data_IF_879096139874
#
_entry.id   IF_879096139874
#
_cell.length_a   1.000
_cell.length_b   1.000
_cell.length_c   1.000
_cell.angle_alpha   90.00
_cell.angle_beta   90.00
_cell.angle_gamma   90.00
#
_symmetry.space_group_name_H-M   'P 1'
#
loop_
_entity.id
_entity.type
_entity.pdbx_description
1 polymer ?
#
# COMPACT_ATOMS: atom_id res chain seq x y z
N UNK A 1 12.97 -51.80 27.62
CA UNK A 1 11.89 -50.43 28.04
C UNK A 1 12.36 -49.78 26.51
N UNK A 2 11.11 -49.99 25.46
CA UNK A 2 11.16 -49.46 24.60
C UNK A 2 11.00 -47.90 24.03
N UNK A 3 12.04 -47.46 23.27
CA UNK A 3 12.00 -46.01 22.93
C UNK A 3 10.73 -45.93 22.00
N UNK A 4 9.47 -44.83 22.52
CA UNK A 4 9.11 -43.83 21.45
C UNK A 4 9.05 -42.61 22.11
N UNK A 5 9.94 -41.77 22.09
CA UNK A 5 9.85 -39.97 22.76
C UNK A 5 10.23 -39.68 20.78
N UNK A 6 9.34 -39.28 19.90
CA UNK A 6 9.44 -38.91 18.65
C UNK A 6 8.05 -39.20 18.10
N UNK A 7 6.90 -38.48 18.69
CA UNK A 7 5.70 -38.12 18.23
C UNK A 7 5.58 -36.64 18.01
N UNK A 8 5.64 -36.12 17.25
CA UNK A 8 4.80 -34.90 16.87
C UNK A 8 5.29 -33.33 16.66
N UNK A 9 6.46 -32.82 16.74
CA UNK A 9 6.71 -31.81 16.89
C UNK A 9 6.64 -31.36 15.25
N UNK A 10 6.83 -32.02 14.08
CA UNK A 10 6.80 -31.95 12.28
C UNK A 10 5.58 -32.31 12.47
N UNK A 11 4.37 -33.10 12.94
CA UNK A 11 3.33 -33.17 12.71
C UNK A 11 2.10 -32.47 13.48
N UNK A 12 2.77 -31.75 14.60
CA UNK A 12 1.88 -30.64 14.83
C UNK A 12 2.40 -29.38 14.14
N UNK A 13 3.68 -28.56 13.31
CA UNK A 13 3.97 -27.59 12.20
C UNK A 13 3.36 -28.21 11.11
N UNK A 14 3.33 -29.08 10.66
CA UNK A 14 2.41 -29.48 9.44
C UNK A 14 0.92 -29.46 9.56
N UNK A 15 0.45 -29.65 10.95
CA UNK A 15 -1.28 -29.69 11.19
C UNK A 15 -1.91 -28.02 11.78
N UNK A 16 -0.66 -27.50 12.03
CA UNK A 16 -0.83 -25.79 12.59
C UNK A 16 -0.80 -25.57 11.43
N UNK A 17 0.29 -25.52 10.41
CA UNK A 17 0.06 -24.48 8.95
C UNK A 17 -0.82 -25.23 8.42
N UNK A 18 -1.78 -26.53 7.87
CA UNK A 18 -3.02 -26.82 6.84
C UNK A 18 -3.89 -26.35 7.89
N UNK A 19 -4.10 -25.81 9.22
CA UNK A 19 -5.48 -25.22 10.09
C UNK A 19 -5.21 -24.06 9.69
N UNK A 20 -3.94 -23.59 9.62
CA UNK A 20 -3.67 -22.23 9.62
C UNK A 20 -4.41 -21.73 8.12
N UNK A 21 -3.55 -22.11 7.46
CA UNK A 21 -4.08 -21.77 5.90
C UNK A 21 -5.87 -22.53 5.20
N UNK A 22 -6.40 -22.84 6.35
CA UNK A 22 -7.65 -23.64 5.91
C UNK A 22 -8.69 -22.98 6.68
N UNK A 23 -8.49 -21.81 7.51
CA UNK A 23 -9.45 -21.31 8.45
C UNK A 23 -9.13 -19.62 8.63
N UNK A 24 -7.00 -19.41 8.82
CA UNK A 24 -7.00 -17.94 8.87
C UNK A 24 -6.95 -17.26 7.92
N UNK A 25 -6.98 -15.99 7.59
CA UNK A 25 -6.27 -15.02 6.47
C UNK A 25 -4.63 -14.88 6.52
N UNK A 26 -3.55 -14.67 5.37
CA UNK A 26 -2.56 -15.19 5.48
C UNK A 26 -2.36 -13.37 5.85
N UNK A 27 -0.88 -13.35 6.53
CA UNK A 27 -0.80 -12.09 6.78
C UNK A 27 1.15 -12.19 6.35
N UNK A 28 1.76 -11.20 5.79
CA UNK A 28 3.12 -11.20 5.37
C UNK A 28 3.44 -10.10 5.63
N UNK A 29 4.91 -10.21 5.91
CA UNK A 29 5.58 -8.50 6.39
C UNK A 29 6.53 -8.18 5.33
N UNK A 30 6.35 -7.34 4.54
CA UNK A 30 7.72 -7.23 3.72
C UNK A 30 8.00 -5.98 4.08
N UNK A 31 9.43 -5.86 4.01
CA UNK A 31 10.12 -4.28 4.06
C UNK A 31 11.08 -4.07 2.82
N UNK A 32 11.62 -2.90 2.91
CA UNK A 32 12.92 -2.61 1.96
C UNK A 32 14.05 -1.77 2.27
N UNK A 33 15.04 -1.51 2.47
CA UNK A 33 16.43 -0.92 2.88
C UNK A 33 16.51 0.01 1.93
N UNK A 34 16.93 0.79 1.64
CA UNK A 34 17.39 2.04 1.03
C UNK A 34 18.72 2.36 1.54
N UNK A 35 19.88 2.63 1.25
CA UNK A 35 21.12 3.57 1.58
C UNK A 35 21.72 4.48 0.38
N UNK A 36 21.46 5.75 1.11
CA UNK A 36 21.85 6.61 0.11
C UNK A 36 23.53 7.38 0.45
N UNK A 37 24.18 7.78 -0.36
CA UNK A 37 25.29 8.36 0.09
C UNK A 37 25.30 10.39 -0.33
N UNK A 38 25.77 11.43 0.14
CA UNK A 38 25.75 12.17 -0.14
C UNK A 38 26.77 13.69 0.17
N UNK A 39 27.72 13.93 -0.89
CA UNK A 39 28.58 14.96 -0.70
C UNK A 39 28.28 16.29 -1.37
N UNK A 40 28.12 17.07 -0.92
CA UNK A 40 28.18 18.47 -1.70
C UNK A 40 29.46 19.51 -1.90
N UNK A 41 30.28 19.88 -3.08
CA UNK A 41 31.13 20.79 -2.60
C UNK A 41 30.60 21.71 -1.58
N UNK A 42 32.13 22.68 -1.83
CA UNK A 42 31.89 23.26 -0.38
C UNK A 42 30.91 23.61 0.66
N UNK A 43 30.28 22.67 1.32
CA UNK A 43 29.81 21.88 2.50
C UNK A 43 30.08 20.65 3.50
N UNK A 44 30.20 21.52 4.88
CA UNK A 44 30.06 20.13 5.60
C UNK A 44 29.04 19.53 6.13
N UNK A 45 28.72 18.31 5.26
CA UNK A 45 28.05 17.08 4.84
C UNK A 45 28.77 16.27 6.24
N UNK A 46 28.10 16.43 7.25
CA UNK A 46 28.20 15.62 8.76
C UNK A 46 28.02 14.37 8.85
N UNK A 47 27.10 13.49 8.58
CA UNK A 47 27.12 12.47 8.30
C UNK A 47 26.20 12.20 6.38
N UNK A 48 27.12 11.82 6.11
CA UNK A 48 26.91 11.73 4.45
C UNK A 48 25.67 10.46 4.14
N UNK A 49 25.33 9.71 5.36
CA UNK A 49 25.04 8.55 5.07
C UNK A 49 23.57 8.35 4.78
N UNK A 50 22.17 8.23 4.40
CA UNK A 50 21.17 8.03 4.62
C UNK A 50 20.62 6.86 4.40
N UNK A 51 20.02 6.11 5.01
CA UNK A 51 19.11 4.96 5.52
C UNK A 51 17.78 4.80 5.64
N UNK A 52 16.77 4.62 4.70
CA UNK A 52 15.57 4.63 4.66
C UNK A 52 15.46 2.98 5.15
N UNK A 53 13.96 2.59 5.75
CA UNK A 53 13.33 1.44 5.89
C UNK A 53 11.85 1.72 5.88
N UNK A 54 11.11 0.77 5.09
CA UNK A 54 10.23 0.75 4.78
C UNK A 54 9.50 -0.62 4.92
N UNK A 55 8.38 -0.34 5.98
CA UNK A 55 7.65 -1.80 6.34
C UNK A 55 6.15 -1.82 5.19
N UNK A 56 5.71 -2.81 5.23
CA UNK A 56 4.76 -3.44 4.47
C UNK A 56 3.76 -4.54 4.93
N UNK A 57 2.86 -4.27 5.80
CA UNK A 57 1.80 -5.62 6.16
C UNK A 57 0.81 -6.14 5.49
N UNK A 58 0.66 -7.08 4.60
CA UNK A 58 0.06 -7.31 3.97
C UNK A 58 -0.78 -8.48 4.52
N UNK A 59 -2.29 -8.66 4.41
CA UNK A 59 -2.99 -9.77 4.88
C UNK A 59 -4.24 -10.28 4.02
N UNK A 60 -4.54 -11.32 3.68
CA UNK A 60 -5.44 -12.05 3.18
C UNK A 60 -6.03 -12.99 3.07
N UNK A 61 -7.23 -12.59 3.16
CA UNK A 61 -8.58 -14.31 2.89
C UNK A 61 -9.46 -14.23 2.25
N UNK A 62 -10.59 -15.09 2.53
CA UNK A 62 -11.65 -15.73 2.20
C UNK A 62 -12.82 -15.81 2.57
N UNK A 63 -13.93 -14.98 2.82
CA UNK A 63 -15.30 -14.63 3.12
C UNK A 63 -16.04 -16.50 2.92
N UNK A 64 -17.10 -16.58 3.84
CA UNK A 64 -17.71 -17.91 3.38
C UNK A 64 -18.85 -18.07 2.27
N UNK A 65 -18.81 -16.79 1.85
CA UNK A 65 -19.53 -16.53 0.15
C UNK A 65 -18.62 -16.21 -0.65
N UNK A 66 -17.52 -17.02 -0.52
CA UNK A 66 -16.31 -16.77 -1.60
C UNK A 66 -15.76 -15.68 -1.95
N UNK A 67 -16.39 -14.43 -1.18
CA UNK A 67 -15.37 -13.00 -1.25
C UNK A 67 -13.73 -13.14 -0.91
N UNK A 68 -13.17 -12.48 -1.71
CA UNK A 68 -12.15 -11.91 -1.09
C UNK A 68 -11.61 -11.05 -0.47
N UNK A 69 -10.84 -10.59 0.26
CA UNK A 69 -10.47 -9.22 1.36
C UNK A 69 -9.29 -9.75 1.24
N UNK A 70 -8.29 -8.13 0.89
CA UNK A 70 -6.87 -8.37 1.01
C UNK A 70 -6.74 -6.29 2.32
N UNK A 71 -5.96 -6.73 3.09
CA UNK A 71 -5.64 -5.58 3.77
C UNK A 71 -4.22 -5.48 3.82
N UNK A 72 -3.50 -3.73 3.60
CA UNK A 72 -2.28 -3.40 3.17
C UNK A 72 -2.32 -2.47 4.23
N UNK A 73 -1.16 -2.30 5.00
CA UNK A 73 -0.85 -1.54 5.92
C UNK A 73 0.85 -1.08 6.09
N UNK A 74 1.13 0.18 5.00
CA UNK A 74 2.20 0.70 4.89
C UNK A 74 2.82 1.87 6.04
N UNK A 75 3.95 1.48 6.35
CA UNK A 75 4.89 2.50 6.94
C UNK A 75 6.10 3.37 6.40
N UNK A 76 6.28 4.60 6.40
CA UNK A 76 7.21 5.28 5.38
C UNK A 76 8.51 5.02 6.40
N UNK A 77 9.93 5.50 6.27
CA UNK A 77 11.09 5.62 7.19
C UNK A 77 10.60 5.92 8.69
N UNK A 78 11.61 5.24 9.52
CA UNK A 78 11.19 5.44 10.55
C UNK A 78 9.81 4.85 11.40
N UNK A 79 9.46 3.76 10.72
CA UNK A 79 7.89 3.18 11.27
C UNK A 79 6.62 3.89 11.23
N UNK A 80 7.06 5.33 10.21
CA UNK A 80 5.83 6.53 10.27
C UNK A 80 4.66 5.57 9.84
N UNK A 81 3.68 6.12 10.11
CA UNK A 81 2.05 5.17 9.69
C UNK A 81 2.10 5.88 8.10
N UNK A 82 1.35 5.21 7.12
CA UNK A 82 1.52 6.28 5.83
C UNK A 82 0.07 5.82 5.03
N UNK A 83 -0.46 4.60 5.18
CA UNK A 83 -1.44 4.08 4.76
C UNK A 83 -1.89 2.99 4.97
N UNK A 84 -3.33 2.60 4.62
CA UNK A 84 -4.02 1.87 4.81
C UNK A 84 -5.02 1.42 3.94
N UNK A 85 -4.84 0.16 3.29
CA UNK A 85 -5.82 -0.48 2.38
C UNK A 85 -6.66 -1.78 2.18
N UNK A 86 -7.65 -1.74 2.11
CA UNK A 86 -8.39 -2.62 2.08
C UNK A 86 -9.81 -3.16 0.62
N UNK A 87 -9.18 -4.28 -0.10
CA UNK A 87 -9.63 -4.36 -1.05
C UNK A 87 -10.72 -5.54 -0.86
N UNK A 88 -11.64 -5.73 -1.56
CA UNK A 88 -12.91 -6.88 -1.45
C UNK A 88 -12.91 -7.68 -3.02
N UNK A 89 -12.50 -8.60 -3.49
CA UNK A 89 -13.06 -8.95 -4.36
C UNK A 89 -14.40 -10.04 -4.83
N UNK A 90 -15.29 -9.32 -5.49
CA UNK A 90 -16.69 -10.07 -5.95
C UNK A 90 -16.42 -10.79 -6.54
N UNK A 91 -17.01 -11.69 -6.80
CA UNK A 91 -16.87 -12.66 -7.81
C UNK A 91 -18.15 -12.44 -9.24
N UNK A 92 -17.64 -12.15 -10.47
CA UNK A 92 -18.20 -11.62 -11.05
C UNK A 92 -18.56 -10.23 -11.27
N UNK A 93 -18.24 -9.77 -10.24
CA UNK A 93 -18.31 -7.77 -10.07
C UNK A 93 -16.42 -7.48 -10.68
N UNK A 94 -15.68 -7.88 -9.66
CA UNK A 94 -14.30 -7.24 -9.68
C UNK A 94 -14.00 -6.75 -8.31
N UNK A 95 -12.77 -6.02 -8.08
CA UNK A 95 -12.52 -5.83 -7.32
C UNK A 95 -12.86 -4.47 -6.52
N UNK A 96 -13.01 -4.23 -5.21
CA UNK A 96 -13.54 -3.04 -4.69
C UNK A 96 -12.27 -3.10 -3.63
N UNK A 97 -11.57 -1.50 -3.84
CA UNK A 97 -10.95 -1.05 -3.27
C UNK A 97 -11.03 0.28 -2.01
N UNK A 98 -10.80 -0.05 -0.91
CA UNK A 98 -10.84 1.01 -0.23
C UNK A 98 -9.80 1.92 0.50
N UNK A 99 -9.06 3.14 0.12
CA UNK A 99 -8.06 3.65 0.28
C UNK A 99 -7.97 4.62 1.19
N UNK A 100 -7.14 5.37 2.28
CA UNK A 100 -7.14 5.95 3.04
C UNK A 100 -6.42 7.24 2.43
N UNK A 101 -6.14 7.08 1.10
CA UNK A 101 -5.14 7.92 0.22
C UNK A 101 -3.89 8.49 0.18
N UNK A 102 -3.35 8.00 -1.10
CA UNK A 102 -1.72 7.75 -1.05
C UNK A 102 -1.68 7.62 -3.00
N UNK A 103 -0.18 7.55 -3.31
CA UNK A 103 -0.48 6.80 -4.44
C UNK A 103 -0.61 5.72 -5.01
N UNK A 104 -1.20 5.36 -5.91
CA UNK A 104 -1.32 3.87 -6.38
C UNK A 104 -3.45 3.48 -6.37
N UNK A 105 -3.83 4.90 -6.33
CA UNK A 105 -5.43 4.58 -7.16
C UNK A 105 -5.68 5.73 -8.19
N UNK A 106 -6.43 5.19 -9.08
CA UNK A 106 -6.69 6.23 -10.23
C UNK A 106 -5.54 6.56 -11.10
N UNK A 107 -5.88 7.61 -11.47
CA UNK A 107 -4.58 8.52 -12.76
C UNK A 107 -3.48 8.51 -11.93
N UNK A 108 -3.32 8.66 -10.19
CA UNK A 108 -1.94 8.69 -9.44
C UNK A 108 -1.00 7.20 -9.66
N UNK A 109 -1.54 6.18 -10.40
CA UNK A 109 -1.12 4.72 -10.67
C UNK A 109 0.07 4.64 -11.90
N UNK A 110 -0.56 5.85 -12.69
CA UNK A 110 -0.06 5.97 -14.21
C UNK A 110 1.26 7.10 -14.05
N UNK A 111 0.98 7.98 -13.31
CA UNK A 111 2.08 9.30 -12.83
C UNK A 111 3.46 8.54 -12.88
N UNK A 112 4.49 9.09 -13.32
CA UNK A 112 6.02 8.91 -12.79
C UNK A 112 6.34 7.38 -12.49
N UNK A 113 5.89 6.34 -13.55
CA UNK A 113 6.82 4.82 -13.30
C UNK A 113 7.91 4.69 -14.13
N UNK A 114 9.08 5.62 -14.26
CA UNK A 114 9.95 5.72 -14.66
C UNK A 114 10.64 5.28 -13.59
N UNK A 115 11.64 4.09 -13.96
CA UNK A 115 12.63 3.93 -13.07
C UNK A 115 13.67 5.07 -12.95
N UNK A 116 13.72 5.90 -11.34
CA UNK A 116 14.02 6.71 -11.58
C UNK A 116 15.66 6.87 -10.71
N UNK A 117 16.24 5.75 -10.18
CA UNK A 117 17.28 5.64 -9.71
C UNK A 117 17.74 6.74 -8.92
N UNK A 118 17.07 7.92 -8.14
CA UNK A 118 17.52 8.91 -7.29
C UNK A 118 17.91 9.97 -8.31
N UNK A 119 17.89 10.02 -9.46
CA UNK A 119 18.29 10.76 -10.66
C UNK A 119 17.24 11.88 -10.83
N UNK A 120 16.36 11.69 -10.26
CA UNK A 120 15.01 12.69 -10.31
C UNK A 120 14.99 13.75 -9.71
N UNK A 121 15.32 15.37 -10.30
CA UNK A 121 15.23 16.32 -9.33
C UNK A 121 14.50 16.67 -8.19
N UNK A 122 13.84 15.58 -7.58
CA UNK A 122 13.03 15.65 -6.37
C UNK A 122 13.13 14.35 -5.78
N UNK A 123 13.83 13.58 -5.56
CA UNK A 123 14.50 12.15 -5.51
C UNK A 123 15.47 12.81 -4.38
N UNK A 124 16.35 14.19 -3.90
CA UNK A 124 17.15 14.52 -3.60
C UNK A 124 17.19 15.56 -2.56
N UNK A 125 15.64 15.78 -2.32
CA UNK A 125 15.31 16.66 -1.12
C UNK A 125 15.51 18.05 -1.68
N UNK A 126 15.46 18.07 -3.06
CA UNK A 126 15.50 19.08 -3.56
C UNK A 126 13.69 19.57 -3.40
N UNK A 127 13.08 20.72 -2.98
CA UNK A 127 11.75 21.44 -2.98
C UNK A 127 11.54 21.84 -5.08
N UNK A 128 11.35 20.70 -6.12
CA UNK A 128 11.13 21.20 -7.26
C UNK A 128 10.28 21.77 -7.81
N UNK A 129 9.11 21.87 -6.76
CA UNK A 129 7.69 22.47 -6.92
C UNK A 129 7.19 22.15 -8.33
N UNK A 130 7.49 20.48 -9.02
CA UNK A 130 6.56 19.81 -9.67
C UNK A 130 5.44 19.79 -8.87
N UNK A 131 4.25 19.74 -9.62
CA UNK A 131 3.20 18.97 -9.67
C UNK A 131 3.07 17.85 -9.92
N UNK A 132 2.93 16.90 -9.23
CA UNK A 132 2.40 15.62 -9.58
C UNK A 132 0.63 15.01 -9.89
N UNK A 133 0.50 14.62 -10.83
CA UNK A 133 -0.86 13.92 -11.48
C UNK A 133 -1.52 13.13 -10.04
N UNK A 134 -2.21 13.85 -9.21
CA UNK A 134 -2.81 12.81 -8.00
C UNK A 134 -4.04 12.47 -8.14
N UNK A 135 -5.21 13.04 -9.06
CA UNK A 135 -6.35 13.08 -9.38
C UNK A 135 -7.21 12.78 -8.47
N UNK A 136 -8.63 11.54 -8.29
CA UNK A 136 -9.18 11.19 -7.07
C UNK A 136 -8.13 10.36 -6.21
N UNK A 137 -6.86 9.88 -6.42
CA UNK A 137 -6.23 9.21 -5.27
C UNK A 137 -5.39 10.08 -4.17
N UNK A 138 -5.20 11.28 -4.17
CA UNK A 138 -4.84 12.08 -3.13
C UNK A 138 -5.09 11.61 -2.15
N UNK A 139 -6.24 11.76 -1.75
CA UNK A 139 -7.17 11.73 -0.85
C UNK A 139 -8.30 10.41 -0.70
N UNK A 140 -8.62 9.93 0.48
CA UNK A 140 -9.33 8.45 0.68
C UNK A 140 -10.46 8.32 -0.47
N UNK A 141 -10.10 7.34 -0.80
CA UNK A 141 -11.07 7.13 -2.29
C UNK A 141 -11.44 5.69 -2.09
N UNK A 142 -12.68 5.21 -3.09
CA UNK A 142 -13.21 3.74 -3.61
C UNK A 142 -12.51 3.51 -4.82
N UNK A 143 -11.78 2.82 -5.34
CA UNK A 143 -11.53 2.27 -6.72
C UNK A 143 -12.26 0.86 -6.79
N UNK A 144 -12.80 0.77 -8.20
CA UNK A 144 -13.82 -0.31 -8.53
C UNK A 144 -12.72 -0.86 -9.53
N UNK A 145 -12.67 -2.33 -10.01
CA UNK A 145 -12.08 -2.66 -11.10
C UNK A 145 -13.00 -3.89 -11.56
N UNK A 146 -13.61 -3.33 -12.69
CA UNK A 146 -14.48 -4.70 -12.84
C UNK A 146 -13.78 -5.75 -13.37
N UNK A 147 -14.39 -7.09 -13.52
CA UNK A 147 -13.73 -8.03 -14.19
C UNK A 147 -14.88 -8.10 -15.58
N UNK A 148 -14.11 -8.59 -16.56
CA UNK A 148 -14.73 -8.94 -17.75
C UNK A 148 -14.82 -7.74 -18.62
N UNK A 149 -13.50 -7.13 -18.85
CA UNK A 149 -13.05 -6.23 -19.70
C UNK A 149 -12.62 -6.84 -21.02
N UNK A 150 -12.76 -6.10 -21.84
CA UNK A 150 -12.03 -7.09 -23.14
C UNK A 150 -10.81 -6.60 -23.41
N UNK A 151 -10.16 -7.72 -24.00
CA UNK A 151 -8.99 -8.33 -24.06
C UNK A 151 -7.67 -7.35 -23.77
N UNK A 152 -6.55 -7.31 -23.14
CA UNK A 152 -5.74 -6.26 -22.61
C UNK A 152 -6.29 -4.52 -22.04
N UNK A 153 -7.18 -4.91 -21.72
CA UNK A 153 -8.08 -3.58 -21.22
C UNK A 153 -8.15 -4.02 -19.84
N UNK A 154 -7.57 -3.01 -18.52
CA UNK A 154 -8.37 -3.33 -17.21
C UNK A 154 -9.11 -1.82 -16.95
N UNK A 155 -10.19 -1.99 -17.03
CA UNK A 155 -10.89 -0.65 -16.80
C UNK A 155 -10.98 -0.32 -15.02
N UNK A 156 -10.60 0.85 -13.81
CA UNK A 156 -10.53 1.24 -12.19
C UNK A 156 -11.48 2.68 -12.90
N UNK A 157 -12.14 2.39 -11.77
CA UNK A 157 -13.26 3.87 -11.21
C UNK A 157 -12.82 4.05 -10.54
N UNK A 158 -12.64 5.23 -10.22
CA UNK A 158 -12.13 5.76 -8.58
C UNK A 158 -13.09 7.54 -7.98
N UNK A 159 -13.87 7.10 -6.92
CA UNK A 159 -14.28 8.22 -6.26
C UNK A 159 -13.71 8.37 -5.11
N UNK A 160 -13.20 10.20 -4.76
CA UNK A 160 -13.39 10.39 -3.44
C UNK A 160 -14.18 11.30 -2.99
N UNK A 161 -14.59 11.52 -1.61
CA UNK A 161 -15.23 12.17 -1.69
C UNK A 161 -14.80 13.56 -1.10
N UNK A 162 -13.34 13.36 -0.61
CA UNK A 162 -12.74 14.59 -1.00
C UNK A 162 -11.17 14.37 -1.17
N UNK A 163 -10.68 15.10 -2.17
CA UNK A 163 -9.77 14.72 -2.61
C UNK A 163 -8.13 15.25 -1.82
N UNK A 164 -8.47 16.51 -1.28
CA UNK A 164 -8.37 16.84 -0.09
C UNK A 164 -7.78 16.32 1.37
N UNK A 165 -9.04 15.69 1.64
CA UNK A 165 -9.13 14.46 2.89
C UNK A 165 -7.49 14.31 3.77
N UNK A 166 -7.16 14.87 4.44
CA UNK A 166 -5.78 14.22 5.53
C UNK A 166 -6.34 12.72 5.88
N UNK A 167 -5.37 12.04 6.50
CA UNK A 167 -5.48 10.57 6.86
C UNK A 167 -5.76 11.01 8.11
N UNK A 168 -7.21 10.36 8.61
CA UNK A 168 -7.55 10.30 10.17
C UNK A 168 -7.81 8.51 10.66
N UNK A 169 -7.24 9.19 12.19
CA UNK A 169 -8.00 7.46 12.56
C UNK A 169 -9.01 7.11 12.63
N UNK A 170 -9.50 6.10 13.57
CA UNK A 170 -10.80 5.19 13.68
C UNK A 170 -11.44 6.28 14.71
N UNK A 171 -12.57 6.86 14.45
CA UNK A 171 -13.78 7.60 14.95
C UNK A 171 -12.92 8.82 15.29
N UNK A 172 -12.03 9.44 14.39
CA UNK A 172 -11.28 10.84 14.13
C UNK A 172 -11.79 12.08 13.12
N UNK A 173 -11.77 12.87 13.28
CA UNK A 173 -11.42 14.00 12.50
C UNK A 173 -10.82 13.70 11.84
N UNK A 174 -10.01 14.64 10.97
CA UNK A 174 -9.17 14.91 10.09
C UNK A 174 -9.38 16.32 9.46
N UNK A 175 -8.49 17.31 8.83
CA UNK A 175 -8.51 18.51 8.05
C UNK A 175 -8.26 18.37 6.55
N UNK A 176 -7.83 19.13 6.30
CA UNK A 176 -7.55 18.80 4.75
C UNK A 176 -6.05 19.19 4.50
N UNK A 177 -5.26 18.14 3.52
CA UNK A 177 -3.82 18.56 3.24
C UNK A 177 -3.37 19.39 2.00
N UNK A 178 -4.76 19.74 1.56
CA UNK A 178 -4.56 20.27 0.49
C UNK A 178 -5.22 21.29 0.00
N UNK A 179 -5.73 22.47 -1.18
CA UNK A 179 -6.77 23.66 -1.07
C UNK A 179 -7.58 22.73 -1.93
N UNK A 180 -7.78 21.70 -2.78
CA UNK A 180 -9.03 21.59 -3.51
C UNK A 180 -9.98 20.71 -2.66
N UNK A 181 -10.89 21.25 -2.05
CA UNK A 181 -11.96 20.77 -0.91
C UNK A 181 -13.19 20.11 -1.62
N UNK A 182 -12.96 19.43 -3.29
CA UNK A 182 -13.93 18.78 -3.69
C UNK A 182 -14.10 17.11 -3.56
N UNK A 183 -15.06 16.43 -4.02
CA UNK A 183 -14.92 15.54 -4.21
C UNK A 183 -14.30 15.11 -5.62
N UNK A 184 -14.14 13.67 -5.97
CA UNK A 184 -13.45 13.26 -7.28
C UNK A 184 -13.56 12.29 -8.12
N UNK A 185 -13.47 11.96 -9.44
CA UNK A 185 -13.59 11.10 -9.98
C UNK A 185 -12.30 10.76 -10.68
N UNK A 186 -11.79 9.46 -11.15
CA UNK A 186 -10.87 9.24 -12.13
C UNK A 186 -11.30 8.07 -13.19
N UNK A 187 -11.17 7.59 -14.22
CA UNK A 187 -11.35 6.80 -14.93
C UNK A 187 -10.11 6.20 -16.11
#
# INVERSE_FOLDING_TARGET
MNKITKIGASALCGSLAAISAANAGDLTVTGGVDMSWISLDDEATGNPIGIGSNLTFAGSGELDNGWSVALSVAHANSDVYSNTNVTVGVPGLGDFRISQGVSGSGICRMDDLTPNVWEEAWGTGLGTGIDKVSGAGGGANVEWTPTGTPDGLTARLVYSPGVAGAKSGDKSGSGDDNSVQANGYDI
#
